data_IF_456076488954
#
_entry.id   IF_456076488954
#
_cell.length_a   1.000
_cell.length_b   1.000
_cell.length_c   1.000
_cell.angle_alpha   90.00
_cell.angle_beta   90.00
_cell.angle_gamma   90.00
#
_symmetry.space_group_name_H-M   'P 1'
#
loop_
_entity.id
_entity.type
_entity.pdbx_description
1 polymer ?
#
# COMPACT_ATOMS: atom_id res chain seq x y z
N UNK A 1 13.21 -10.61 21.99
CA UNK A 1 11.98 -9.49 22.32
C UNK A 1 11.64 -8.33 21.59
N UNK A 2 12.15 -7.80 20.47
CA UNK A 2 12.43 -6.85 19.76
C UNK A 2 10.88 -6.45 18.15
N UNK A 3 10.60 -8.29 18.21
CA UNK A 3 9.81 -8.43 17.03
C UNK A 3 8.56 -7.87 17.22
N UNK A 4 7.66 -8.27 18.50
CA UNK A 4 6.12 -8.25 18.76
C UNK A 4 5.80 -6.61 18.37
N UNK A 5 6.51 -5.55 19.12
CA UNK A 5 6.28 -4.09 19.25
C UNK A 5 6.24 -3.76 17.92
N UNK A 6 6.67 -4.51 16.86
CA UNK A 6 6.53 -3.85 15.33
C UNK A 6 5.39 -4.06 14.53
N UNK A 7 4.80 -5.79 15.00
CA UNK A 7 3.45 -6.13 14.39
C UNK A 7 2.39 -5.09 15.21
N UNK A 8 2.36 -5.07 16.70
CA UNK A 8 1.41 -4.30 17.65
C UNK A 8 1.30 -2.92 16.57
N UNK A 9 2.17 -2.18 16.16
CA UNK A 9 2.47 -0.89 16.15
C UNK A 9 2.13 -0.80 14.62
N UNK A 10 2.07 -1.71 14.06
CA UNK A 10 1.88 -2.21 12.32
C UNK A 10 0.30 -2.26 12.10
N UNK A 11 -0.42 -3.22 13.03
CA UNK A 11 -1.63 -3.57 13.56
C UNK A 11 -2.83 -2.62 13.93
N UNK A 12 -1.99 -1.31 15.08
CA UNK A 12 -2.94 -0.41 15.39
C UNK A 12 -2.75 0.48 14.21
N UNK A 13 -1.74 0.96 13.56
CA UNK A 13 -1.52 1.90 12.64
C UNK A 13 -2.36 1.44 11.09
N UNK A 14 -2.69 0.34 11.07
CA UNK A 14 -3.96 -0.42 10.13
C UNK A 14 -5.05 -0.03 10.07
N UNK A 15 -5.59 -0.51 11.96
CA UNK A 15 -6.75 0.00 12.44
C UNK A 15 -7.06 1.52 12.17
N UNK A 16 -6.34 2.68 12.77
CA UNK A 16 -6.04 3.59 12.38
C UNK A 16 -6.24 4.29 10.97
N UNK A 17 -5.29 3.85 10.13
CA UNK A 17 -5.96 4.49 8.61
C UNK A 17 -7.44 4.16 8.20
N UNK A 18 -7.75 2.95 8.72
CA UNK A 18 -8.99 2.42 7.85
C UNK A 18 -10.35 3.02 8.67
N UNK A 19 -9.86 3.61 9.77
CA UNK A 19 -10.86 4.09 10.55
C UNK A 19 -12.04 5.29 9.40
N UNK A 20 -13.51 4.80 10.11
CA UNK A 20 -14.43 5.86 9.12
C UNK A 20 -14.70 7.24 9.66
N UNK A 21 -14.46 7.05 11.36
CA UNK A 21 -14.72 8.28 12.24
C UNK A 21 -13.59 9.06 13.17
N UNK A 22 -13.35 9.73 13.06
CA UNK A 22 -12.59 10.59 13.93
C UNK A 22 -12.15 10.37 15.63
N UNK A 23 -13.43 9.85 15.74
CA UNK A 23 -13.43 9.40 17.08
C UNK A 23 -12.64 8.06 17.35
N UNK A 24 -13.22 6.70 16.22
CA UNK A 24 -12.47 5.77 15.99
C UNK A 24 -10.45 6.04 15.71
N UNK A 25 -10.51 7.38 14.84
CA UNK A 25 -9.06 7.17 14.68
C UNK A 25 -8.03 7.58 16.16
N UNK A 26 -8.68 8.78 16.56
CA UNK A 26 -8.05 8.79 17.96
C UNK A 26 -8.25 7.74 19.06
N UNK A 27 -9.13 7.38 18.93
CA UNK A 27 -8.73 5.69 19.51
C UNK A 27 -7.41 5.30 19.70
N UNK A 28 -7.26 5.00 18.36
CA UNK A 28 -6.32 3.90 17.92
C UNK A 28 -4.79 4.83 17.77
N UNK A 29 -5.22 5.86 17.70
CA UNK A 29 -3.79 7.09 17.77
C UNK A 29 -3.35 7.04 19.42
N UNK A 30 -3.93 7.45 20.49
CA UNK A 30 -3.57 7.25 21.48
C UNK A 30 -3.11 6.04 22.32
N UNK A 31 -4.07 4.61 21.69
CA UNK A 31 -3.08 3.57 22.06
C UNK A 31 -1.90 3.58 21.36
N UNK A 32 -1.96 3.79 19.92
CA UNK A 32 -0.29 3.94 19.27
C UNK A 32 0.92 4.76 20.69
N UNK A 33 0.30 5.47 20.86
CA UNK A 33 1.17 6.91 21.70
C UNK A 33 1.37 6.35 23.04
N UNK A 34 0.60 5.47 23.05
CA UNK A 34 0.68 4.56 25.11
C UNK A 34 1.41 3.80 24.67
N UNK A 35 1.55 2.90 23.11
CA UNK A 35 2.42 2.03 23.45
C UNK A 35 4.28 2.34 22.76
N UNK A 36 4.23 2.95 22.11
CA UNK A 36 5.43 4.00 21.50
C UNK A 36 5.54 4.99 20.87
N UNK A 37 5.73 6.25 21.60
CA UNK A 37 5.66 7.82 21.53
C UNK A 37 6.26 7.98 20.15
N UNK A 38 7.42 7.58 19.77
CA UNK A 38 8.43 7.51 18.70
C UNK A 38 7.82 7.52 17.79
N UNK A 39 6.58 6.39 17.51
CA UNK A 39 5.92 6.11 16.31
C UNK A 39 4.88 6.68 16.31
N UNK A 40 4.11 7.21 17.14
CA UNK A 40 3.17 8.38 17.04
C UNK A 40 3.62 9.39 16.60
N UNK A 41 4.68 9.91 16.95
CA UNK A 41 5.25 11.40 16.27
C UNK A 41 5.86 11.60 15.06
N UNK A 42 6.43 10.38 14.94
CA UNK A 42 6.65 9.67 13.27
C UNK A 42 5.40 10.17 12.48
N UNK A 43 4.17 9.28 12.97
CA UNK A 43 3.21 8.92 12.08
C UNK A 43 2.67 10.29 12.21
N UNK A 44 2.77 11.66 12.81
CA UNK A 44 1.82 12.33 12.81
C UNK A 44 2.56 13.34 11.61
N UNK A 45 4.03 13.23 11.87
CA UNK A 45 4.93 14.25 10.94
C UNK A 45 4.78 13.75 9.37
N UNK A 46 4.77 12.62 9.05
CA UNK A 46 4.15 12.27 7.89
C UNK A 46 2.33 13.27 7.28
N UNK A 47 1.98 13.05 8.12
CA UNK A 47 0.50 13.94 8.00
C UNK A 47 -0.41 13.39 7.55
N UNK A 48 -1.50 13.34 8.56
CA UNK A 48 -2.97 12.77 8.78
C UNK A 48 -3.10 11.97 7.01
N UNK A 49 -3.61 13.46 6.58
CA UNK A 49 -4.07 13.21 5.17
C UNK A 49 -3.64 12.51 4.20
N UNK A 50 -2.24 11.78 4.37
CA UNK A 50 -1.79 11.23 3.01
C UNK A 50 -1.96 9.67 3.50
N UNK A 51 -2.25 9.02 4.73
CA UNK A 51 -2.47 7.42 5.37
C UNK A 51 -3.52 7.42 5.69
N UNK A 52 -4.62 7.98 6.60
CA UNK A 52 -5.56 8.28 7.08
C UNK A 52 -6.92 8.31 5.88
N UNK A 53 -8.03 7.77 6.37
CA UNK A 53 -8.98 7.80 5.77
C UNK A 53 -10.02 8.91 5.86
N UNK A 54 -10.02 9.21 6.94
CA UNK A 54 -10.66 10.52 7.50
C UNK A 54 -9.97 11.70 7.62
N UNK A 55 -9.01 11.71 7.50
CA UNK A 55 -8.30 12.81 6.86
C UNK A 55 -7.99 13.46 5.26
N UNK A 56 -8.01 11.96 4.67
CA UNK A 56 -7.72 12.34 3.15
C UNK A 56 -8.95 13.23 3.02
N UNK A 57 -8.34 14.15 1.71
CA UNK A 57 -9.28 15.13 1.40
C UNK A 57 -9.97 14.43 -0.27
N UNK A 58 -9.18 13.38 -0.28
CA UNK A 58 -9.65 12.74 -1.68
C UNK A 58 -10.22 11.22 -1.24
N UNK A 59 -11.05 11.34 -2.22
CA UNK A 59 -12.59 10.25 -2.08
C UNK A 59 -11.19 8.79 -3.04
N UNK A 60 -10.71 8.33 -1.93
CA UNK A 60 -9.83 6.90 -2.52
C UNK A 60 -10.87 5.96 -2.30
N UNK A 61 -11.39 5.87 -3.27
CA UNK A 61 -12.59 4.65 -3.43
C UNK A 61 -11.02 3.57 -3.53
N UNK A 62 -10.86 2.71 -3.54
CA UNK A 62 -10.50 0.92 -4.30
C UNK A 62 -8.89 0.64 -4.26
N UNK A 63 -8.01 1.98 -4.13
CA UNK A 63 -6.58 1.23 -4.01
C UNK A 63 -6.17 1.23 -2.48
N UNK A 64 -6.99 0.61 -2.06
CA UNK A 64 -5.96 0.22 -0.45
C UNK A 64 -5.82 -1.06 -0.23
N UNK A 65 -5.80 -1.84 -1.37
CA UNK A 65 -4.84 -2.87 -1.52
C UNK A 65 -3.71 -3.14 -1.89
N UNK A 66 -2.40 -3.23 -1.20
CA UNK A 66 -1.11 -3.23 -1.30
C UNK A 66 -0.68 -4.42 -2.33
N UNK A 67 -2.00 -4.98 -2.87
CA UNK A 67 -1.71 -6.59 -3.93
C UNK A 67 -0.74 -6.23 -4.79
N UNK A 68 -1.15 -4.77 -4.82
CA UNK A 68 -0.02 -4.22 -7.17
C UNK A 68 1.32 -4.12 -6.58
N UNK A 69 1.23 -3.15 -5.28
CA UNK A 69 2.66 -2.76 -4.95
C UNK A 69 3.41 -3.58 -4.41
N UNK A 70 2.88 -4.76 -4.01
CA UNK A 70 3.49 -6.04 -3.20
C UNK A 70 3.86 -6.89 -4.45
N UNK A 71 2.86 -7.46 -5.57
CA UNK A 71 3.69 -7.48 -6.48
C UNK A 71 4.39 -7.75 -6.97
N UNK A 72 4.44 -5.84 -7.42
CA UNK A 72 5.24 -5.28 -7.96
C UNK A 72 6.61 -5.14 -7.52
N UNK A 73 6.68 -5.23 -5.79
CA UNK A 73 7.83 -5.33 -5.11
C UNK A 73 8.58 -6.67 -4.60
N UNK A 74 7.86 -7.55 -5.16
CA UNK A 74 8.06 -8.88 -4.87
C UNK A 74 9.11 -9.39 -6.34
N UNK A 75 8.49 -8.50 -7.34
CA UNK A 75 8.69 -9.58 -8.59
C UNK A 75 10.19 -8.05 -8.86
N UNK A 76 10.05 -6.96 -8.71
CA UNK A 76 11.11 -6.07 -8.94
C UNK A 76 12.37 -6.21 -7.40
N UNK A 77 12.16 -7.44 -6.42
CA UNK A 77 13.71 -7.54 -5.57
C UNK A 77 14.13 -8.70 -6.40
N UNK A 78 14.13 -9.34 -7.70
CA UNK A 78 14.44 -9.82 -8.13
C UNK A 78 15.34 -9.26 -9.54
N UNK A 79 14.79 -8.74 -10.14
CA UNK A 79 14.89 -7.40 -10.92
C UNK A 79 15.87 -6.14 -10.41
N UNK A 80 16.15 -6.28 -9.74
CA UNK A 80 17.08 -4.93 -8.58
C UNK A 80 18.53 -5.49 -8.96
N UNK A 81 18.67 -7.11 -9.49
CA UNK A 81 20.27 -8.04 -10.24
C UNK A 81 20.21 -7.20 -11.59
N UNK A 82 19.63 -7.36 -12.26
CA UNK A 82 19.46 -6.70 -13.51
C UNK A 82 19.81 -5.59 -14.01
N UNK A 83 20.65 -5.44 -15.26
CA UNK A 83 20.75 -4.06 -15.51
C UNK A 83 19.51 -3.30 -15.78
N UNK A 84 19.24 -2.07 -15.60
CA UNK A 84 18.21 -1.26 -16.02
C UNK A 84 17.26 -1.32 -17.16
N UNK A 85 18.25 -1.42 -18.37
CA UNK A 85 17.41 -1.48 -19.46
C UNK A 85 16.90 -3.11 -19.41
N UNK A 86 17.65 -3.83 -19.14
CA UNK A 86 17.10 -5.65 -19.12
C UNK A 86 16.04 -5.06 -18.50
N UNK A 87 15.66 -4.64 -17.38
CA UNK A 87 14.22 -4.78 -16.70
C UNK A 87 13.37 -3.91 -17.12
N UNK A 88 13.45 -2.16 -18.00
CA UNK A 88 12.76 -1.92 -18.50
C UNK A 88 12.07 -2.62 -19.58
N UNK A 89 12.93 -3.52 -20.51
CA UNK A 89 12.65 -3.89 -21.54
C UNK A 89 11.97 -5.18 -21.17
N UNK A 90 12.19 -6.09 -20.11
CA UNK A 90 11.37 -6.90 -19.79
C UNK A 90 9.78 -6.46 -19.45
N UNK A 91 9.73 -5.40 -18.18
CA UNK A 91 8.67 -4.72 -17.85
C UNK A 91 7.71 -4.67 -19.48
N UNK A 92 9.06 -3.81 -19.89
CA UNK A 92 7.44 -3.34 -21.30
C UNK A 92 7.16 -4.81 -21.90
N UNK A 93 7.74 -5.55 -22.46
CA UNK A 93 7.23 -7.19 -22.69
C UNK A 93 5.91 -7.18 -22.18
N UNK A 94 6.43 -7.82 -20.73
CA UNK A 94 4.97 -7.98 -20.09
C UNK A 94 3.95 -7.15 -20.16
N UNK A 95 3.80 -6.09 -20.17
CA UNK A 95 2.70 -5.08 -20.26
C UNK A 95 2.01 -5.07 -21.34
N UNK A 96 2.84 -5.04 -22.74
CA UNK A 96 2.29 -5.21 -24.44
C UNK A 96 1.69 -6.99 -23.89
N UNK A 97 2.00 -7.66 -23.46
CA UNK A 97 1.42 -8.99 -23.71
C UNK A 97 0.03 -9.05 -22.85
N UNK A 98 0.26 -8.61 -21.77
CA UNK A 98 -1.11 -8.36 -20.62
C UNK A 98 -2.25 -7.89 -21.91
N UNK A 99 -1.97 -6.26 -21.91
CA UNK A 99 -2.66 -5.35 -22.69
C UNK A 99 -2.84 -6.66 -24.03
N UNK A 100 -2.55 -7.14 -24.26
CA UNK A 100 -2.75 -7.89 -25.58
C UNK A 100 -3.87 -9.19 -25.69
N UNK A 101 -3.29 -9.74 -24.53
CA UNK A 101 -4.14 -10.95 -24.24
C UNK A 101 -5.79 -10.37 -23.88
N UNK A 102 -5.85 -9.32 -22.74
CA UNK A 102 -7.01 -8.72 -22.82
C UNK A 102 -7.49 -8.29 -23.74
N UNK A 103 -7.00 -7.68 -24.84
CA UNK A 103 -7.93 -6.95 -25.49
C UNK A 103 -8.00 -8.13 -26.84
N UNK A 104 -7.83 -9.42 -26.92
CA UNK A 104 -8.45 -10.59 -27.47
C UNK A 104 -8.89 -11.18 -26.96
N UNK A 105 -9.33 -11.30 -25.38
CA UNK A 105 -10.21 -11.76 -24.65
C UNK A 105 -11.45 -10.89 -24.67
N UNK A 106 -11.32 -10.06 -25.12
CA UNK A 106 -12.51 -8.61 -24.87
C UNK A 106 -13.19 -8.93 -26.62
N UNK A 107 -12.27 -8.86 -27.30
CA UNK A 107 -12.94 -9.26 -28.60
C UNK A 107 -13.74 -10.39 -28.67
N UNK A 108 -12.98 -11.86 -28.62
CA UNK A 108 -13.87 -12.99 -28.37
C UNK A 108 -15.08 -12.90 -27.46
N UNK A 109 -14.81 -11.92 -26.20
CA UNK A 109 -16.83 -12.01 -25.63
C UNK A 109 -17.48 -11.43 -26.24
N UNK A 110 -17.28 -10.56 -27.79
CA UNK A 110 -18.31 -9.56 -28.67
C UNK A 110 -19.13 -10.43 -29.60
N UNK A 111 -19.26 -12.03 -29.35
CA UNK A 111 -19.67 -12.70 -30.36
C UNK A 111 -20.60 -13.49 -29.70
#
# INVERSE_FOLDING_TARGET
MKQFHRKEVAAIMDKAARAYTEFEYNWHMEELRNLHQNAYDYVIDIGPYKWSRVHCTERRYRVMTTNVAECINSFLKFARQLPMLTLAEFIRNMLQRWFHDRYKAAQSMRH
#
